data_IF_161538873735
#
_entry.id   IF_161538873735
#
_cell.length_a   1.000
_cell.length_b   1.000
_cell.length_c   1.000
_cell.angle_alpha   90.00
_cell.angle_beta   90.00
_cell.angle_gamma   90.00
#
_symmetry.space_group_name_H-M   'P 1'
#
loop_
_entity.id
_entity.type
_entity.pdbx_description
1 polymer ?
#
# COMPACT_ATOMS: atom_id res chain seq x y z
N UNK A 1 -34.24 -15.78 -33.83
CA UNK A 1 -32.49 -16.04 -33.97
C UNK A 1 -31.81 -15.02 -32.99
N UNK A 2 -31.03 -15.19 -32.12
CA UNK A 2 -30.08 -14.21 -31.14
C UNK A 2 -28.86 -14.39 -31.63
N UNK A 3 -28.43 -13.31 -31.74
CA UNK A 3 -27.49 -12.52 -32.65
C UNK A 3 -26.23 -13.11 -31.19
N UNK A 4 -25.51 -14.10 -31.63
CA UNK A 4 -24.13 -14.33 -30.94
C UNK A 4 -23.07 -13.01 -31.02
N UNK A 5 -22.74 -11.95 -30.13
CA UNK A 5 -21.50 -11.61 -29.88
C UNK A 5 -20.47 -12.00 -29.73
N UNK A 6 -18.94 -11.49 -30.39
CA UNK A 6 -17.90 -11.68 -30.02
C UNK A 6 -17.23 -10.55 -29.09
N UNK A 7 -16.25 -11.86 -28.10
CA UNK A 7 -15.75 -10.76 -27.07
C UNK A 7 -14.68 -9.92 -28.26
N UNK A 8 -14.68 -8.78 -27.92
CA UNK A 8 -13.64 -7.60 -28.68
C UNK A 8 -12.73 -6.91 -27.19
N UNK A 9 -11.13 -7.23 -27.36
CA UNK A 9 -10.28 -6.61 -26.19
C UNK A 9 -10.61 -5.10 -26.14
N UNK A 10 -10.86 -4.61 -24.99
CA UNK A 10 -11.45 -2.97 -24.70
C UNK A 10 -9.73 -2.46 -24.68
N UNK A 11 -9.26 -2.32 -25.44
CA UNK A 11 -7.99 -1.43 -25.24
C UNK A 11 -7.66 0.09 -24.68
N UNK A 12 -7.32 0.17 -23.37
CA UNK A 12 -6.43 0.88 -22.97
C UNK A 12 -5.65 1.43 -21.92
N UNK A 13 -5.38 2.51 -21.40
CA UNK A 13 -3.63 2.95 -20.78
C UNK A 13 -4.29 2.49 -19.68
N UNK A 14 -2.72 1.48 -19.46
CA UNK A 14 -2.52 1.11 -17.76
C UNK A 14 -2.43 2.68 -17.02
N UNK A 15 -2.74 2.76 -15.98
CA UNK A 15 -2.75 3.71 -15.11
C UNK A 15 -1.55 3.37 -13.88
N UNK A 16 -1.29 2.26 -13.93
CA UNK A 16 -0.45 1.15 -12.93
C UNK A 16 0.89 0.25 -12.99
N UNK A 17 1.70 0.04 -13.13
CA UNK A 17 2.70 -0.44 -13.23
C UNK A 17 1.97 -2.47 -12.62
N UNK A 18 2.39 -2.92 -13.20
CA UNK A 18 1.94 -4.30 -13.42
C UNK A 18 2.66 -5.27 -12.32
N UNK A 19 3.60 -4.35 -11.70
CA UNK A 19 4.58 -5.34 -10.95
C UNK A 19 3.59 -6.11 -9.66
N UNK A 20 4.16 -7.34 -8.90
CA UNK A 20 3.71 -7.90 -7.80
C UNK A 20 4.52 -7.37 -6.95
N UNK A 21 3.81 -6.00 -6.55
CA UNK A 21 4.17 -5.83 -5.11
C UNK A 21 4.76 -6.55 -4.13
N UNK A 22 4.81 -8.02 -3.48
CA UNK A 22 4.69 -8.85 -2.73
C UNK A 22 5.79 -9.38 -3.45
N UNK A 23 6.40 -9.84 -4.52
CA UNK A 23 7.12 -10.27 -4.86
C UNK A 23 8.67 -9.10 -5.18
N UNK A 24 8.28 -8.08 -5.13
CA UNK A 24 9.26 -6.82 -5.97
C UNK A 24 10.16 -6.27 -4.26
N UNK A 25 9.93 -7.34 -3.79
CA UNK A 25 11.29 -6.51 -2.40
C UNK A 25 11.25 -7.95 -1.07
N UNK A 26 12.35 -8.08 -0.69
CA UNK A 26 12.44 -9.39 0.07
C UNK A 26 11.58 -8.87 1.56
N UNK A 27 11.39 -10.20 2.11
CA UNK A 27 11.01 -9.89 3.15
C UNK A 27 11.77 -9.90 4.53
N UNK A 28 12.80 -9.90 4.33
CA UNK A 28 13.66 -8.83 5.42
C UNK A 28 13.49 -7.25 5.45
N UNK A 29 13.69 -6.65 4.00
CA UNK A 29 13.80 -5.45 3.82
C UNK A 29 12.36 -5.05 4.06
N UNK A 30 11.08 -5.59 3.95
CA UNK A 30 10.22 -4.98 4.43
C UNK A 30 9.83 -4.87 6.02
N UNK A 31 10.89 -5.67 7.02
CA UNK A 31 10.57 -5.84 8.08
C UNK A 31 11.84 -5.03 8.65
N UNK A 32 12.47 -4.33 7.83
CA UNK A 32 13.09 -3.29 8.16
C UNK A 32 12.39 -1.80 7.68
N UNK A 33 12.16 -1.86 7.23
CA UNK A 33 10.55 -0.64 7.14
C UNK A 33 10.08 -0.48 8.48
N UNK A 34 9.58 -1.46 9.39
CA UNK A 34 8.94 -1.32 10.22
C UNK A 34 9.56 -1.26 11.62
N UNK A 35 11.00 -1.91 11.34
CA UNK A 35 12.14 -2.02 12.70
C UNK A 35 12.47 -0.43 12.77
N UNK A 36 12.65 0.26 11.06
CA UNK A 36 13.14 1.83 11.26
C UNK A 36 11.79 2.94 11.62
N UNK A 37 10.35 2.43 11.25
CA UNK A 37 9.40 2.86 11.82
C UNK A 37 9.18 3.13 13.46
N UNK A 38 9.56 1.59 14.51
CA UNK A 38 9.57 1.81 15.57
C UNK A 38 11.03 2.32 16.45
N UNK A 39 12.07 2.30 15.53
CA UNK A 39 13.01 2.81 16.14
C UNK A 39 13.31 4.45 15.99
N UNK A 40 12.30 5.26 14.62
CA UNK A 40 12.10 6.65 14.72
C UNK A 40 11.42 7.51 15.78
N UNK A 41 10.08 6.46 16.01
CA UNK A 41 8.93 6.51 16.71
C UNK A 41 9.23 6.36 18.17
N UNK A 42 10.31 5.80 18.71
CA UNK A 42 10.46 5.43 20.26
C UNK A 42 12.01 6.88 20.35
N UNK A 43 12.17 6.66 19.31
CA UNK A 43 13.47 7.89 19.46
C UNK A 43 12.75 9.48 19.50
N UNK A 44 11.65 9.44 18.31
CA UNK A 44 11.12 11.33 18.78
C UNK A 44 10.74 11.94 20.04
N UNK A 45 10.11 10.99 20.87
CA UNK A 45 9.78 11.68 22.20
C UNK A 45 9.71 10.11 23.30
N UNK A 46 10.22 10.61 24.56
CA UNK A 46 10.33 9.43 25.73
C UNK A 46 8.56 8.86 26.31
N UNK A 47 7.83 9.95 25.49
CA UNK A 47 6.48 9.87 26.36
C UNK A 47 6.35 8.63 25.40
N UNK A 48 6.68 8.29 24.59
CA UNK A 48 5.96 6.95 23.40
C UNK A 48 6.31 5.69 24.36
N UNK A 49 5.35 5.35 24.57
CA UNK A 49 5.08 3.50 25.11
C UNK A 49 5.00 2.01 24.28
N UNK A 50 3.82 2.52 23.22
CA UNK A 50 3.65 1.54 22.27
C UNK A 50 3.96 2.27 20.95
N UNK A 51 4.65 1.60 20.33
CA UNK A 51 4.35 1.46 18.39
C UNK A 51 4.10 0.36 18.00
N UNK A 52 2.71 0.24 17.00
CA UNK A 52 2.39 -0.61 16.07
C UNK A 52 2.45 -0.34 14.48
N UNK A 53 2.70 -0.91 13.65
CA UNK A 53 3.09 -0.51 12.34
C UNK A 53 2.57 -1.80 11.88
N UNK A 54 2.18 -1.80 10.54
CA UNK A 54 1.69 -2.74 9.79
C UNK A 54 2.09 -2.05 8.33
N UNK A 55 2.61 -3.20 7.13
CA UNK A 55 2.84 -3.04 5.98
C UNK A 55 1.63 -4.28 5.48
N UNK A 56 0.99 -3.92 4.36
CA UNK A 56 -0.17 -4.13 3.70
C UNK A 56 0.14 -4.03 2.49
N UNK A 57 -0.32 -5.17 1.46
CA UNK A 57 -0.16 -5.48 0.11
C UNK A 57 -0.97 -6.60 -0.57
N UNK A 58 -0.84 -5.63 -1.86
CA UNK A 58 -2.32 -6.55 -2.31
C UNK A 58 -2.17 -6.34 -3.46
N UNK A 59 -1.92 -7.55 -4.60
CA UNK A 59 -1.65 -7.91 -5.51
C UNK A 59 -2.91 -8.38 -6.87
N UNK A 60 -4.10 -7.86 -7.61
CA UNK A 60 -4.86 -8.06 -8.06
C UNK A 60 -4.69 -8.58 -9.62
N UNK A 61 -5.77 -9.38 -9.77
CA UNK A 61 -5.79 -9.40 -11.53
C UNK A 61 -7.10 -9.57 -11.47
N UNK A 62 -7.48 -8.79 -12.43
CA UNK A 62 -9.54 -9.00 -12.90
C UNK A 62 -9.35 -9.13 -14.55
N UNK A 63 -10.58 -9.94 -15.00
CA UNK A 63 -11.14 -9.94 -16.16
C UNK A 63 -12.45 -10.22 -15.87
N UNK A 64 -13.11 -9.23 -17.03
CA UNK A 64 -14.12 -9.18 -17.22
C UNK A 64 -14.72 -9.24 -18.66
N UNK A 65 -15.74 -10.08 -19.15
CA UNK A 65 -16.36 -10.75 -20.16
C UNK A 65 -17.55 -10.33 -20.05
N UNK A 66 -18.52 -9.70 -20.93
CA UNK A 66 -19.69 -9.71 -21.05
C UNK A 66 -20.71 -9.69 -22.30
N UNK A 67 -21.66 -9.68 -22.14
CA UNK A 67 -22.46 -9.82 -23.46
C UNK A 67 -22.96 -8.77 -24.83
N UNK A 68 -22.47 -8.33 -23.91
CA UNK A 68 -22.01 -6.76 -24.89
C UNK A 68 -21.45 -7.27 -26.24
N UNK A 69 -20.46 -7.68 -25.79
CA UNK A 69 -19.08 -7.93 -26.50
C UNK A 69 -17.73 -7.78 -25.83
N UNK A 70 -18.14 -7.03 -24.53
CA UNK A 70 -16.98 -6.63 -23.52
C UNK A 70 -15.89 -7.65 -23.24
N UNK A 71 -14.36 -7.62 -23.24
CA UNK A 71 -13.76 -8.33 -22.88
C UNK A 71 -12.06 -6.99 -22.19
N UNK A 72 -12.17 -6.73 -21.06
CA UNK A 72 -10.80 -6.29 -20.30
C UNK A 72 -10.26 -7.12 -19.35
N UNK A 73 -8.84 -6.40 -18.98
CA UNK A 73 -8.61 -7.07 -18.03
C UNK A 73 -7.30 -5.81 -16.99
N UNK A 74 -6.99 -5.76 -16.17
CA UNK A 74 -6.31 -5.22 -15.12
C UNK A 74 -5.35 -5.88 -14.17
N UNK A 75 -4.04 -5.31 -14.11
CA UNK A 75 -3.29 -5.51 -12.68
C UNK A 75 -3.32 -4.03 -11.93
N UNK A 76 -3.39 -4.50 -10.65
CA UNK A 76 -3.83 -3.66 -9.65
C UNK A 76 -2.94 -3.70 -8.48
N UNK A 77 -1.79 -3.36 -8.39
CA UNK A 77 -0.86 -3.28 -7.23
C UNK A 77 -1.50 -2.26 -6.01
N UNK A 78 -1.31 -2.40 -4.98
CA UNK A 78 -2.04 -1.82 -3.96
C UNK A 78 -1.12 -2.00 -2.75
N UNK A 79 -0.04 -1.04 -1.81
CA UNK A 79 0.58 -0.87 -0.73
C UNK A 79 0.34 -0.26 0.08
N UNK A 80 0.23 -0.22 1.16
CA UNK A 80 0.45 0.40 2.29
C UNK A 80 0.59 0.16 3.91
N UNK A 81 1.80 1.43 4.31
CA UNK A 81 1.87 1.49 5.50
C UNK A 81 1.04 2.08 6.27
N UNK A 82 0.79 1.67 7.80
CA UNK A 82 0.05 1.81 8.81
C UNK A 82 0.79 2.33 10.33
N UNK A 83 0.88 3.19 11.23
CA UNK A 83 1.67 3.35 12.00
C UNK A 83 0.67 4.03 13.21
N UNK A 84 0.98 3.34 14.27
CA UNK A 84 -0.17 3.95 15.71
C UNK A 84 1.03 3.94 16.26
N UNK A 85 1.20 5.10 17.36
CA UNK A 85 1.94 5.46 18.56
C UNK A 85 0.80 5.76 19.82
N UNK A 86 1.25 5.16 21.21
CA UNK A 86 0.46 5.29 22.51
C UNK A 86 1.46 6.44 23.44
N UNK A 87 1.37 6.85 23.71
CA UNK A 87 2.25 8.24 24.48
C UNK A 87 1.31 7.97 25.90
N UNK A 88 2.43 8.06 27.01
CA UNK A 88 1.75 8.50 28.22
C UNK A 88 2.55 9.57 29.06
N UNK A 89 1.70 10.70 29.63
CA UNK A 89 3.05 11.13 30.52
C UNK A 89 2.30 11.45 31.89
N UNK A 90 2.65 11.56 32.84
CA UNK A 90 1.83 11.58 34.31
C UNK A 90 0.43 10.79 34.38
N UNK A 91 0.63 9.29 33.75
CA UNK A 91 -0.75 8.43 34.14
C UNK A 91 -1.36 9.06 32.86
N UNK A 92 -1.46 9.63 31.74
CA UNK A 92 -2.74 10.11 30.82
C UNK A 92 -1.70 9.81 30.32
N UNK A 93 -2.50 9.07 28.54
CA UNK A 93 -2.26 8.22 27.65
C UNK A 93 -3.19 8.72 26.55
N UNK A 94 -2.34 8.82 25.55
CA UNK A 94 -3.05 9.18 24.08
C UNK A 94 -2.92 8.70 23.25
N UNK A 95 -3.08 8.31 21.45
CA UNK A 95 -2.74 7.68 20.40
C UNK A 95 -2.67 8.53 19.64
N UNK A 96 -1.60 8.67 18.29
CA UNK A 96 -1.09 9.22 17.46
C UNK A 96 -1.20 8.29 16.00
N UNK A 97 -1.90 8.42 15.11
CA UNK A 97 -1.50 8.22 13.82
C UNK A 97 -1.42 8.06 12.64
N UNK A 98 -0.89 7.74 11.73
CA UNK A 98 -0.28 7.85 10.42
C UNK A 98 0.05 7.11 9.67
N UNK A 99 -0.11 7.01 8.27
CA UNK A 99 0.36 6.05 7.31
C UNK A 99 0.23 6.74 6.07
N UNK A 100 0.30 5.83 5.06
CA UNK A 100 -0.01 6.48 3.42
C UNK A 100 0.34 5.10 2.37
N UNK A 101 0.11 5.30 1.46
CA UNK A 101 0.32 4.27 0.54
C UNK A 101 -0.20 4.24 -1.43
N UNK A 102 -0.45 3.74 -2.09
CA UNK A 102 -0.44 3.17 -3.21
C UNK A 102 -0.69 2.34 -4.30
N UNK A 103 -0.59 2.73 -5.23
CA UNK A 103 -0.51 1.59 -6.65
C UNK A 103 0.71 1.27 -7.27
N UNK A 104 1.89 0.86 -6.27
CA UNK A 104 3.22 1.02 -6.60
C UNK A 104 3.63 0.17 -5.47
N UNK A 105 5.53 -0.44 -5.92
CA UNK A 105 6.19 -1.26 -5.00
C UNK A 105 5.99 -0.76 -3.86
N UNK A 106 6.88 -1.18 -2.96
CA UNK A 106 7.22 -0.79 -0.99
C UNK A 106 8.18 0.22 -1.25
N UNK A 107 8.79 0.09 -1.69
CA UNK A 107 10.35 1.40 -2.44
C UNK A 107 9.87 2.60 -2.02
N UNK A 108 8.64 2.76 -2.03
CA UNK A 108 7.95 3.79 -1.82
C UNK A 108 8.07 4.22 -0.63
N UNK A 109 8.28 3.72 0.65
CA UNK A 109 8.43 3.38 2.11
C UNK A 109 9.93 4.13 2.39
N UNK A 110 10.66 3.34 1.57
CA UNK A 110 12.37 3.92 1.70
C UNK A 110 12.99 4.96 0.65
N UNK A 111 12.10 5.33 -0.30
CA UNK A 111 12.91 6.31 -0.92
C UNK A 111 12.70 7.78 0.18
N UNK A 112 13.41 8.54 0.12
CA UNK A 112 13.80 9.78 0.92
C UNK A 112 13.35 10.60 0.30
N UNK A 113 11.74 10.82 0.35
CA UNK A 113 10.90 11.79 0.00
C UNK A 113 11.28 13.15 0.53
N UNK A 114 11.81 14.19 -0.32
CA UNK A 114 12.13 15.71 0.43
C UNK A 114 10.73 15.53 0.51
N UNK A 115 10.14 16.23 1.54
CA UNK A 115 9.21 17.38 1.68
C UNK A 115 7.61 17.05 0.27
N UNK A 116 6.97 16.15 0.36
CA UNK A 116 5.69 16.52 0.28
C UNK A 116 4.32 15.77 0.79
N UNK A 117 3.91 16.57 1.82
CA UNK A 117 3.17 16.32 2.59
C UNK A 117 1.30 15.84 1.49
N UNK A 118 1.34 14.61 1.75
CA UNK A 118 -0.30 14.22 1.45
C UNK A 118 -1.18 14.27 2.56
N UNK A 119 -2.50 15.43 2.10
CA UNK A 119 -3.15 16.15 2.56
C UNK A 119 -4.29 14.98 2.42
#
# INVERSE_FOLDING_TARGET
>A
MAKCRTLGAVEYSPLYTSIDPLQSMSREEKLDILRRVDKVARAADKRVQEVSASLSGVYELILVAATDGTLAADVRPLVRLSVSVLVEEDGKRERGSSGGGGRFGYDYFLASQGGRRAG
#
